data_IF_754899601781
#
_entry.id   IF_754899601781
#
_cell.length_a   1.000
_cell.length_b   1.000
_cell.length_c   1.000
_cell.angle_alpha   90.00
_cell.angle_beta   90.00
_cell.angle_gamma   90.00
#
_symmetry.space_group_name_H-M   'P 1'
#
loop_
_entity.id
_entity.type
_entity.pdbx_description
1 polymer ?
#
# COMPACT_ATOMS: atom_id res chain seq x y z
N UNK A 1 -28.40 -28.37 2.92
CA UNK A 1 -27.35 -28.21 1.55
C UNK A 1 -26.98 -26.70 1.70
N UNK A 2 -25.81 -26.27 2.14
CA UNK A 2 -25.47 -25.01 2.31
C UNK A 2 -25.28 -24.50 0.88
N UNK A 3 -25.43 -23.44 0.30
CA UNK A 3 -25.30 -23.01 -0.51
C UNK A 3 -24.16 -21.56 -0.76
N UNK A 4 -22.67 -22.40 -0.63
CA UNK A 4 -21.38 -21.87 -0.80
C UNK A 4 -21.83 -20.18 -1.76
N UNK A 5 -21.75 -19.28 -1.92
CA UNK A 5 -22.46 -18.21 -2.75
C UNK A 5 -20.81 -17.72 -3.44
N UNK A 6 -20.71 -18.25 -4.77
CA UNK A 6 -19.35 -18.09 -5.65
C UNK A 6 -19.36 -16.59 -5.42
N UNK A 7 -18.31 -16.10 -4.77
CA UNK A 7 -17.81 -14.81 -4.53
C UNK A 7 -17.66 -14.25 -6.09
N UNK A 8 -18.64 -14.10 -6.55
CA UNK A 8 -17.94 -12.77 -7.76
C UNK A 8 -16.88 -12.73 -7.20
N UNK A 9 -14.82 -13.08 -8.35
CA UNK A 9 -13.92 -12.49 -7.96
C UNK A 9 -13.94 -11.60 -8.64
N UNK A 10 -14.55 -10.42 -8.40
CA UNK A 10 -14.10 -8.99 -8.57
C UNK A 10 -12.39 -8.45 -8.43
N UNK A 11 -12.05 -8.71 -10.06
CA UNK A 11 -10.41 -8.78 -9.72
C UNK A 11 -10.64 -7.11 -9.65
N UNK A 12 -9.66 -6.64 -8.66
CA UNK A 12 -9.62 -5.47 -7.98
C UNK A 12 -8.36 -4.93 -8.77
N UNK A 13 -8.57 -3.78 -8.73
CA UNK A 13 -6.78 -3.69 -9.63
C UNK A 13 -6.43 -3.11 -8.80
N UNK A 14 -4.88 -3.50 -8.50
CA UNK A 14 -3.83 -3.64 -7.23
C UNK A 14 -2.33 -2.75 -8.08
N UNK A 15 -2.18 -1.69 -7.60
CA UNK A 15 -0.69 -1.30 -8.65
C UNK A 15 0.21 -1.48 -7.30
N UNK A 16 1.45 -1.15 -7.47
CA UNK A 16 2.41 -1.50 -6.25
C UNK A 16 3.99 -0.92 -6.68
N UNK A 17 4.35 0.16 -5.68
CA UNK A 17 5.46 0.71 -6.03
C UNK A 17 5.87 1.39 -4.55
N UNK A 18 7.61 1.33 -4.70
CA UNK A 18 8.36 1.87 -3.65
C UNK A 18 8.70 3.04 -3.80
N UNK A 19 8.12 4.05 -2.18
CA UNK A 19 8.47 5.21 -2.14
C UNK A 19 9.57 4.93 -0.82
N UNK A 20 10.41 6.11 -0.35
CA UNK A 20 11.83 6.41 0.09
C UNK A 20 10.97 7.12 0.96
N UNK A 21 10.75 7.49 2.24
CA UNK A 21 10.72 8.71 3.24
C UNK A 21 11.91 9.04 3.65
N UNK A 22 12.48 9.97 3.13
CA UNK A 22 13.64 10.43 3.05
C UNK A 22 13.87 11.30 4.73
N UNK A 23 12.71 11.53 5.07
CA UNK A 23 12.45 12.48 6.99
C UNK A 23 13.14 10.85 7.99
N UNK A 24 12.68 9.78 7.88
CA UNK A 24 12.00 8.82 8.77
C UNK A 24 13.48 7.76 7.83
N UNK A 25 14.12 7.93 6.63
CA UNK A 25 14.74 7.46 6.20
C UNK A 25 14.31 5.31 6.25
N UNK A 26 12.76 5.49 5.74
CA UNK A 26 11.98 4.22 5.84
C UNK A 26 11.99 4.28 4.12
N UNK A 27 12.01 2.82 3.69
CA UNK A 27 11.10 2.51 2.90
C UNK A 27 10.29 1.73 2.74
N UNK A 28 9.12 2.04 1.76
CA UNK A 28 7.23 1.72 2.00
C UNK A 28 7.70 1.00 0.61
N UNK A 29 7.04 -0.22 0.78
CA UNK A 29 6.52 -0.60 -0.50
C UNK A 29 4.99 -0.51 -0.49
N UNK A 30 4.05 0.28 -1.50
CA UNK A 30 2.39 1.24 -1.47
C UNK A 30 2.00 -0.36 -2.37
N UNK A 31 0.78 -0.10 -1.99
CA UNK A 31 -0.03 -0.97 -2.60
C UNK A 31 -1.19 0.02 -2.85
N UNK A 32 -1.07 0.30 -4.03
CA UNK A 32 -2.28 1.62 -4.60
C UNK A 32 -3.86 0.70 -5.15
N UNK A 33 -4.75 0.68 -4.50
CA UNK A 33 -5.98 0.34 -4.68
C UNK A 33 -6.68 1.09 -6.11
N UNK A 34 -6.83 0.86 -6.95
CA UNK A 34 -7.06 1.85 -7.89
C UNK A 34 -8.59 2.17 -8.11
N UNK A 35 -9.38 1.70 -7.84
CA UNK A 35 -10.55 1.49 -7.72
C UNK A 35 -11.08 2.32 -6.70
N UNK A 36 -10.32 2.92 -5.77
CA UNK A 36 -10.68 3.25 -4.22
C UNK A 36 -10.01 4.60 -4.25
N UNK A 37 -8.75 5.26 -4.94
CA UNK A 37 -7.73 5.97 -5.13
C UNK A 37 -7.49 5.71 -3.32
N UNK A 38 -6.69 4.43 -3.02
CA UNK A 38 -6.26 4.53 -1.70
C UNK A 38 -4.76 3.38 -1.80
N UNK A 39 -3.93 3.92 -0.92
CA UNK A 39 -2.50 3.57 -1.00
C UNK A 39 -2.43 3.18 0.70
N UNK A 40 -2.12 1.42 0.61
CA UNK A 40 -1.20 0.96 1.58
C UNK A 40 0.10 1.56 2.02
N UNK A 41 0.52 1.86 3.10
CA UNK A 41 2.37 1.66 2.89
C UNK A 41 2.41 0.64 4.00
N UNK A 42 3.48 0.00 3.42
CA UNK A 42 3.85 -0.93 4.22
C UNK A 42 5.75 -1.12 4.68
N UNK A 43 6.04 -0.84 5.51
CA UNK A 43 7.32 -0.30 5.67
C UNK A 43 8.13 -1.63 5.07
N UNK A 44 9.38 -1.60 4.44
CA UNK A 44 10.09 -3.08 4.06
C UNK A 44 11.33 -3.23 4.87
N UNK A 45 11.58 -2.44 5.79
CA UNK A 45 12.46 -2.82 7.03
C UNK A 45 12.22 -2.07 8.23
N UNK A 46 12.08 -3.23 9.34
CA UNK A 46 11.19 -2.91 10.66
C UNK A 46 12.88 -2.20 11.63
N UNK A 47 12.74 -0.77 11.22
CA UNK A 47 14.09 -0.26 12.14
C UNK A 47 13.97 -0.30 13.97
N UNK A 48 14.22 -1.14 14.40
CA UNK A 48 14.42 -1.52 15.80
C UNK A 48 13.28 -1.95 16.42
N UNK A 49 13.12 -1.87 17.81
CA UNK A 49 12.44 -2.58 18.67
C UNK A 49 11.02 -1.57 19.08
N UNK A 50 11.29 -0.31 18.90
CA UNK A 50 10.26 1.03 19.24
C UNK A 50 9.28 1.30 18.61
N UNK A 51 9.44 0.85 16.86
CA UNK A 51 8.35 1.56 15.81
C UNK A 51 8.44 0.22 15.35
N UNK A 52 6.98 -0.42 15.87
CA UNK A 52 6.04 -1.55 15.06
C UNK A 52 5.10 0.11 14.10
N UNK A 53 5.99 -0.01 12.99
CA UNK A 53 5.67 1.26 12.09
C UNK A 53 4.40 0.54 11.33
N UNK A 54 3.28 0.56 12.05
CA UNK A 54 2.39 0.30 11.48
C UNK A 54 1.74 0.21 10.25
N UNK A 55 1.32 -0.73 9.35
CA UNK A 55 0.78 -0.04 8.22
C UNK A 55 -0.50 0.60 7.85
N UNK A 56 0.09 1.62 7.05
CA UNK A 56 -0.85 3.21 7.00
C UNK A 56 -1.38 3.12 5.80
N UNK A 57 -2.68 3.50 6.42
CA UNK A 57 -3.74 3.79 5.14
C UNK A 57 -3.83 5.08 4.53
N UNK A 58 -3.98 5.90 3.34
CA UNK A 58 -3.75 7.15 3.21
C UNK A 58 -4.47 7.05 1.81
N UNK A 59 -5.56 8.23 1.78
CA UNK A 59 -5.92 8.49 0.56
C UNK A 59 -4.70 8.86 -0.83
N UNK A 60 -4.69 8.67 -1.46
CA UNK A 60 -4.04 8.92 -2.91
C UNK A 60 -4.70 10.06 -3.09
N UNK A 61 -3.17 10.92 -3.50
CA UNK A 61 -3.12 12.35 -3.88
C UNK A 61 -2.13 12.75 -5.34
N UNK A 62 -2.09 12.59 -5.83
CA UNK A 62 -1.38 12.96 -7.18
C UNK A 62 -0.27 14.01 -6.61
N UNK A 63 -0.86 15.25 -5.57
CA UNK A 63 0.38 16.22 -5.35
C UNK A 63 1.59 15.37 -4.57
N UNK A 64 1.22 14.81 -3.61
CA UNK A 64 1.72 14.22 -2.79
C UNK A 64 2.77 13.07 -2.91
N UNK A 65 2.76 12.55 -4.18
CA UNK A 65 3.45 11.23 -4.01
C UNK A 65 4.21 11.16 -5.15
N UNK A 66 5.51 11.54 -5.12
CA UNK A 66 7.14 11.64 -5.85
C UNK A 66 7.42 10.08 -6.64
N UNK A 67 6.57 9.56 -7.25
CA UNK A 67 6.97 7.97 -8.05
C UNK A 67 8.53 7.89 -8.16
N UNK A 68 9.13 7.13 -7.36
CA UNK A 68 10.51 6.45 -7.63
C UNK A 68 10.59 5.04 -8.63
N UNK A 69 9.62 4.34 -9.06
CA UNK A 69 9.49 3.50 -9.87
C UNK A 69 8.25 2.75 -9.98
N UNK A 70 7.37 2.48 -10.95
CA UNK A 70 6.36 1.79 -11.08
C UNK A 70 6.91 -0.06 -11.55
N UNK A 71 6.59 -1.07 -11.03
CA UNK A 71 6.71 -1.92 -11.89
C UNK A 71 5.23 -3.28 -11.67
#
# INVERSE_FOLDING_TARGET
MSTVSSLKKESMSISMFLDWCKYKNIFYNNLYLEDYDWVIKIPLIPQGSETQDDIKLKKFDLTKYTYLLSY
#
